data_IF_918578829404
#
_entry.id   IF_918578829404
#
_cell.length_a   1.000
_cell.length_b   1.000
_cell.length_c   1.000
_cell.angle_alpha   90.00
_cell.angle_beta   90.00
_cell.angle_gamma   90.00
#
_symmetry.space_group_name_H-M   'P 1'
#
loop_
_entity.id
_entity.type
_entity.pdbx_description
1 polymer ?
#
# COMPACT_ATOMS: atom_id res chain seq x y z
N UNK A 1 -26.67 28.53 -7.48
CA UNK A 1 -25.02 27.65 -6.81
C UNK A 1 -25.82 26.59 -5.47
N UNK A 2 -26.38 25.42 -6.04
CA UNK A 2 -26.85 24.23 -5.11
C UNK A 2 -25.69 23.65 -4.81
N UNK A 3 -24.77 23.86 -4.12
CA UNK A 3 -23.91 21.89 -3.52
C UNK A 3 -24.61 21.00 -3.55
N UNK A 4 -24.66 20.02 -4.25
CA UNK A 4 -24.84 18.85 -4.00
C UNK A 4 -24.14 18.27 -2.71
N UNK A 5 -24.27 18.33 -1.95
CA UNK A 5 -23.48 17.60 -0.65
C UNK A 5 -23.98 15.83 -1.53
N UNK A 6 -22.90 15.42 -2.03
CA UNK A 6 -23.66 13.29 -2.30
C UNK A 6 -23.54 12.90 -0.77
N UNK A 7 -24.43 12.42 -0.49
CA UNK A 7 -24.72 11.45 0.78
C UNK A 7 -23.63 10.26 0.45
N UNK A 8 -22.54 10.08 1.65
CA UNK A 8 -22.35 9.00 1.67
C UNK A 8 -22.74 7.65 1.10
N UNK A 9 -21.69 6.75 0.32
CA UNK A 9 -22.89 5.86 -0.28
C UNK A 9 -23.10 4.90 0.69
N UNK A 10 -24.43 4.17 0.68
CA UNK A 10 -25.02 3.35 2.03
C UNK A 10 -24.47 1.86 1.46
N UNK A 11 -24.21 1.59 2.54
CA UNK A 11 -24.07 0.18 2.12
C UNK A 11 -24.86 -0.55 2.12
N UNK A 12 -25.78 -1.38 1.19
CA UNK A 12 -26.97 -1.66 1.01
C UNK A 12 -26.54 -3.77 1.06
N UNK A 13 -25.65 -4.29 0.95
CA UNK A 13 -25.30 -5.53 0.79
C UNK A 13 -24.36 -5.78 2.28
N UNK A 14 -24.62 -7.25 3.06
CA UNK A 14 -23.04 -7.07 3.64
C UNK A 14 -22.80 -8.71 3.32
N UNK A 15 -22.23 -9.13 3.03
CA UNK A 15 -21.02 -10.25 3.14
C UNK A 15 -21.77 -11.48 3.63
N UNK A 16 -21.68 -10.84 4.84
CA UNK A 16 -22.15 -11.94 5.91
C UNK A 16 -22.72 -11.45 7.36
N UNK A 17 -23.03 -11.95 8.19
CA UNK A 17 -23.07 -11.10 9.52
C UNK A 17 -22.41 -10.30 10.08
N UNK A 18 -21.17 -11.00 10.09
CA UNK A 18 -20.06 -10.38 10.88
C UNK A 18 -19.73 -8.70 10.25
N UNK A 19 -19.70 -8.48 8.95
CA UNK A 19 -19.84 -7.33 8.44
C UNK A 19 -20.67 -6.48 8.55
N UNK A 20 -22.08 -6.76 8.89
CA UNK A 20 -22.94 -6.02 9.09
C UNK A 20 -23.08 -5.51 10.41
N UNK A 21 -22.79 -6.07 11.49
CA UNK A 21 -22.61 -5.98 12.76
C UNK A 21 -21.43 -5.06 13.18
N UNK A 22 -20.04 -5.25 12.15
CA UNK A 22 -18.71 -4.12 12.54
C UNK A 22 -19.41 -2.76 11.53
N UNK A 23 -20.10 -2.74 10.72
CA UNK A 23 -20.74 -1.77 9.71
C UNK A 23 -21.69 -0.58 11.23
N UNK A 24 -22.10 -1.45 11.46
CA UNK A 24 -23.24 -0.99 12.23
C UNK A 24 -22.49 -0.12 13.38
N UNK A 25 -21.31 -1.23 13.93
CA UNK A 25 -20.54 -0.50 15.30
C UNK A 25 -19.74 0.78 15.39
N UNK A 26 -19.36 0.90 12.87
CA UNK A 26 -18.07 2.32 13.32
C UNK A 26 -18.98 3.22 13.32
N UNK A 27 -20.49 3.05 12.55
CA UNK A 27 -21.42 4.00 12.19
C UNK A 27 -21.78 4.45 13.45
N UNK A 28 -21.94 3.75 14.85
CA UNK A 28 -22.50 4.12 15.78
C UNK A 28 -21.81 4.86 16.63
N UNK A 29 -20.32 5.37 16.15
CA UNK A 29 -19.32 5.60 16.31
C UNK A 29 -19.31 5.28 18.39
N UNK A 30 -19.33 3.89 18.88
CA UNK A 30 -18.76 3.13 19.41
C UNK A 30 -17.35 3.53 20.09
N UNK A 31 -17.42 3.79 21.16
CA UNK A 31 -15.93 4.78 21.37
C UNK A 31 -15.28 3.44 22.02
N UNK A 32 -15.84 2.47 22.20
CA UNK A 32 -15.16 1.08 22.96
C UNK A 32 -13.94 0.53 21.46
N UNK A 33 -14.40 0.60 20.33
CA UNK A 33 -13.59 0.47 19.17
C UNK A 33 -12.57 1.00 18.68
N UNK A 34 -12.63 2.40 18.86
CA UNK A 34 -12.04 3.27 18.42
C UNK A 34 -10.81 3.65 19.47
N UNK A 35 -10.73 3.43 20.44
CA UNK A 35 -9.03 3.73 21.11
C UNK A 35 -8.11 3.29 20.51
N UNK A 36 -7.46 4.23 19.47
CA UNK A 36 -5.86 4.22 19.64
C UNK A 36 -5.23 3.79 20.43
N UNK A 37 -4.73 2.68 20.43
CA UNK A 37 -3.61 1.87 20.71
C UNK A 37 -2.44 2.61 20.87
N UNK A 38 -2.52 3.78 19.96
CA UNK A 38 -0.63 4.33 18.97
C UNK A 38 -0.87 5.50 19.84
N UNK A 39 0.31 5.50 20.83
CA UNK A 39 0.91 6.35 21.47
C UNK A 39 1.68 7.36 20.59
N UNK A 40 1.68 8.77 21.02
CA UNK A 40 1.99 9.58 20.56
C UNK A 40 3.97 9.12 20.08
N UNK A 41 4.42 8.67 20.63
CA UNK A 41 5.73 7.82 20.66
C UNK A 41 5.78 6.79 19.37
N UNK A 42 4.94 5.69 19.73
CA UNK A 42 5.10 4.91 18.48
C UNK A 42 4.35 5.52 17.40
N UNK A 43 3.83 6.92 17.51
CA UNK A 43 3.20 7.19 16.01
C UNK A 43 4.47 7.74 15.38
N UNK A 44 5.35 8.36 16.14
CA UNK A 44 6.50 9.29 15.53
C UNK A 44 7.76 8.30 15.62
N UNK A 45 7.72 7.21 15.95
CA UNK A 45 8.77 5.97 15.62
C UNK A 45 8.10 5.68 14.28
N UNK A 46 7.16 5.01 13.75
CA UNK A 46 6.49 4.89 12.91
C UNK A 46 6.24 5.95 11.25
N UNK A 47 6.36 7.17 11.78
CA UNK A 47 6.92 8.06 10.56
C UNK A 47 8.14 8.52 10.60
N UNK A 48 9.00 8.07 11.37
CA UNK A 48 10.38 8.17 11.60
C UNK A 48 10.69 6.71 10.42
N UNK A 49 10.84 5.72 10.67
CA UNK A 49 10.48 4.27 9.77
C UNK A 49 10.34 4.63 8.79
N UNK A 50 9.25 5.46 8.62
CA UNK A 50 8.36 5.29 7.03
C UNK A 50 9.25 6.35 6.05
N UNK A 51 9.62 7.22 6.80
CA UNK A 51 10.70 8.14 6.63
C UNK A 51 11.83 7.59 5.92
N UNK A 52 12.65 6.79 6.94
CA UNK A 52 14.17 6.58 6.70
C UNK A 52 13.79 5.37 4.86
N UNK A 53 12.83 4.54 5.14
CA UNK A 53 12.51 3.80 4.27
C UNK A 53 12.19 4.76 2.22
N UNK A 54 11.77 5.27 2.76
CA UNK A 54 11.24 6.32 1.58
C UNK A 54 12.41 6.81 0.94
N UNK A 55 13.23 7.56 2.06
CA UNK A 55 14.38 8.44 1.58
C UNK A 55 15.76 7.40 1.26
N UNK A 56 15.39 6.16 1.19
CA UNK A 56 16.80 5.45 0.66
C UNK A 56 17.49 5.96 0.00
N UNK A 57 18.76 6.62 -0.19
CA UNK A 57 19.42 7.06 -1.25
C UNK A 57 19.54 5.80 -2.10
N UNK A 58 19.12 6.42 -4.11
CA UNK A 58 18.91 5.45 -4.48
C UNK A 58 20.35 6.00 -5.83
N UNK A 59 21.18 5.07 -5.95
CA UNK A 59 21.89 5.46 -7.20
C UNK A 59 21.62 5.02 -8.63
N UNK A 60 21.36 5.87 -9.48
CA UNK A 60 21.52 5.47 -10.79
C UNK A 60 22.49 4.77 -11.60
N UNK A 61 22.60 3.33 -12.02
CA UNK A 61 23.36 2.59 -12.64
C UNK A 61 22.87 2.32 -14.29
N UNK A 62 24.09 1.89 -15.19
CA UNK A 62 23.66 2.02 -16.65
C UNK A 62 24.27 0.32 -16.41
N UNK A 63 23.21 -0.10 -17.17
CA UNK A 63 23.35 -1.25 -17.57
C UNK A 63 22.94 -2.03 -18.82
N UNK A 64 23.80 -2.51 -19.77
CA UNK A 64 23.72 -3.45 -20.48
C UNK A 64 23.37 -5.01 -20.93
N UNK A 65 22.01 -4.85 -21.41
CA UNK A 65 21.26 -6.44 -21.09
C UNK A 65 20.79 -6.60 -22.80
N UNK A 66 20.74 -7.70 -23.01
CA UNK A 66 20.06 -7.91 -24.62
C UNK A 66 18.76 -7.90 -24.47
N UNK A 67 18.46 -7.24 -25.91
CA UNK A 67 16.74 -7.07 -26.02
C UNK A 67 15.86 -8.37 -25.49
N UNK A 68 16.22 -9.83 -25.62
CA UNK A 68 15.55 -10.82 -25.27
C UNK A 68 15.00 -10.59 -24.38
N UNK A 69 16.12 -10.70 -23.11
CA UNK A 69 15.94 -10.92 -21.92
C UNK A 69 15.47 -9.36 -21.14
N UNK A 70 15.22 -8.06 -22.34
CA UNK A 70 14.84 -7.15 -21.35
C UNK A 70 12.92 -7.88 -21.77
N UNK A 71 12.91 -8.22 -23.15
CA UNK A 71 11.54 -8.92 -22.99
C UNK A 71 11.09 -9.67 -22.17
N UNK A 72 11.94 -10.47 -21.41
CA UNK A 72 11.55 -11.61 -20.38
C UNK A 72 11.36 -10.97 -19.48
N UNK A 73 12.26 -10.38 -18.91
CA UNK A 73 12.00 -9.27 -17.24
C UNK A 73 10.75 -8.36 -17.54
N UNK A 74 10.47 -7.98 -18.92
CA UNK A 74 9.41 -7.01 -18.62
C UNK A 74 7.85 -8.22 -18.89
N UNK A 75 7.47 -9.18 -19.15
CA UNK A 75 6.92 -10.35 -19.23
C UNK A 75 6.79 -10.85 -17.89
N UNK A 76 7.73 -11.17 -17.40
CA UNK A 76 7.66 -11.57 -16.09
C UNK A 76 7.73 -10.81 -14.94
N UNK A 77 7.60 -9.32 -14.69
CA UNK A 77 6.80 -8.12 -13.73
C UNK A 77 5.86 -7.57 -14.37
N UNK A 78 5.11 -8.05 -15.20
CA UNK A 78 4.11 -7.82 -15.38
C UNK A 78 2.79 -8.94 -15.16
N UNK A 79 3.39 -10.09 -15.13
CA UNK A 79 2.85 -11.54 -14.65
C UNK A 79 2.64 -11.17 -12.98
N UNK A 80 3.67 -10.58 -12.44
CA UNK A 80 3.86 -10.39 -11.05
C UNK A 80 3.35 -9.01 -10.86
N UNK A 81 2.55 -8.79 -11.45
CA UNK A 81 1.49 -6.93 -11.13
C UNK A 81 2.26 -5.97 -10.83
N UNK A 82 4.09 -5.96 -11.48
CA UNK A 82 4.78 -4.69 -10.96
C UNK A 82 5.74 -4.30 -12.16
N UNK A 83 6.14 -2.70 -12.20
CA UNK A 83 7.02 -2.08 -12.66
C UNK A 83 8.71 -3.31 -13.10
N UNK A 84 8.49 -3.03 -14.45
CA UNK A 84 10.31 -4.28 -14.36
C UNK A 84 11.72 -3.82 -13.93
N UNK A 85 11.58 -2.27 -13.54
CA UNK A 85 12.28 -1.76 -12.88
C UNK A 85 12.63 -1.80 -11.53
N UNK A 86 10.80 -2.30 -10.61
CA UNK A 86 11.13 -2.69 -9.66
C UNK A 86 11.50 -3.99 -9.15
N UNK A 87 10.92 -4.84 -10.45
CA UNK A 87 11.23 -6.56 -10.65
C UNK A 87 13.22 -6.37 -10.33
N UNK A 88 13.59 -5.64 -11.40
CA UNK A 88 15.37 -5.87 -11.57
C UNK A 88 15.77 -5.15 -9.85
N UNK A 89 15.12 -4.15 -9.46
CA UNK A 89 15.47 -4.33 -7.90
C UNK A 89 15.40 -5.13 -6.70
N UNK A 90 14.07 -5.73 -7.08
CA UNK A 90 14.58 -6.60 -5.94
C UNK A 90 15.28 -8.25 -6.15
N UNK A 91 15.46 -8.25 -7.27
CA UNK A 91 16.44 -9.39 -7.91
C UNK A 91 17.58 -8.87 -7.58
N UNK A 92 18.32 -7.73 -7.59
CA UNK A 92 19.56 -6.74 -7.30
C UNK A 92 19.79 -6.96 -5.88
N UNK A 93 18.23 -6.62 -4.75
CA UNK A 93 18.43 -6.47 -3.75
C UNK A 93 18.54 -8.07 -3.12
N UNK A 94 18.03 -8.71 -3.72
CA UNK A 94 18.32 -10.74 -3.54
C UNK A 94 19.24 -11.71 -3.72
N UNK A 95 20.42 -10.81 -3.95
CA UNK A 95 21.37 -11.04 -4.91
C UNK A 95 22.90 -10.77 -4.17
N UNK A 96 22.47 -9.74 -3.26
CA UNK A 96 23.48 -9.00 -2.68
C UNK A 96 22.95 -9.01 -0.77
N UNK A 97 21.21 -9.47 -0.08
CA UNK A 97 21.43 -9.57 0.83
C UNK A 97 20.29 -10.61 1.16
#
# INVERSE_FOLDING_TARGET
>A
MTGRTALPPVITEFLDAEEKELYKAIESNDQEFAKSILTPERRAELKQAARNTRNAERIQISLRISKHDLSKLKARALREGMPYQTLTNSILHKAVN
#
